data_IF_533079299304
#
_entry.id   IF_533079299304
#
_cell.length_a   1.000
_cell.length_b   1.000
_cell.length_c   1.000
_cell.angle_alpha   90.00
_cell.angle_beta   90.00
_cell.angle_gamma   90.00
#
_symmetry.space_group_name_H-M   'P 1'
#
loop_
_entity.id
_entity.type
_entity.pdbx_description
1 polymer ?
#
# COMPACT_ATOMS: atom_id res chain seq x y z
N UNK A 1 -3.01 6.88 -21.71
CA UNK A 1 -1.34 6.79 -22.22
C UNK A 1 -1.46 6.47 -23.06
N UNK A 2 -0.23 6.45 -23.84
CA UNK A 2 -0.16 6.54 -25.31
C UNK A 2 0.43 5.24 -25.21
N UNK A 3 0.28 3.98 -24.55
CA UNK A 3 0.51 2.68 -25.08
C UNK A 3 -0.65 2.25 -26.10
N UNK A 4 -0.69 1.55 -27.14
CA UNK A 4 -1.63 1.18 -28.08
C UNK A 4 -2.08 -0.05 -26.96
N UNK A 5 -4.12 0.01 -27.32
CA UNK A 5 -4.96 -0.96 -26.37
C UNK A 5 -4.05 -2.31 -26.54
N UNK A 6 -3.66 -2.83 -27.62
CA UNK A 6 -3.20 -4.29 -27.46
C UNK A 6 -2.03 -4.56 -26.85
N UNK A 7 -1.08 -3.82 -26.11
CA UNK A 7 0.35 -3.68 -25.67
C UNK A 7 -0.17 -3.52 -24.34
N UNK A 8 -1.50 -2.97 -23.94
CA UNK A 8 -1.82 -3.05 -22.34
C UNK A 8 -2.29 -4.02 -21.99
N UNK A 9 -0.85 -4.45 -20.80
CA UNK A 9 -0.85 -5.08 -19.74
C UNK A 9 -0.56 -5.38 -18.83
N UNK A 10 -1.58 -6.22 -17.88
CA UNK A 10 -1.36 -5.68 -16.69
C UNK A 10 -2.36 -4.23 -15.92
N UNK A 11 -2.10 -4.24 -14.76
CA UNK A 11 -3.20 -3.00 -14.00
C UNK A 11 -4.41 -3.03 -14.40
N UNK A 12 -4.67 -4.68 -13.81
CA UNK A 12 -6.17 -4.93 -13.79
C UNK A 12 -7.05 -4.19 -12.22
N UNK A 13 -8.21 -4.29 -12.38
CA UNK A 13 -8.90 -3.90 -10.50
C UNK A 13 -9.88 -4.78 -10.33
N UNK A 14 -8.97 -5.87 -10.25
CA UNK A 14 -9.78 -7.70 -9.64
C UNK A 14 -10.74 -7.12 -8.38
N UNK A 15 -10.33 -6.70 -7.67
CA UNK A 15 -11.21 -6.68 -6.14
C UNK A 15 -12.15 -5.11 -6.24
N UNK A 16 -13.26 -5.61 -5.26
CA UNK A 16 -14.13 -4.17 -5.21
C UNK A 16 -13.29 -2.82 -4.87
N UNK A 17 -13.79 -1.83 -5.14
CA UNK A 17 -13.78 -0.56 -5.08
C UNK A 17 -14.41 0.18 -3.65
N UNK A 18 -13.83 1.63 -3.38
CA UNK A 18 -14.45 1.97 -2.31
C UNK A 18 -15.17 3.33 -2.62
N UNK A 19 -16.38 3.75 -2.43
CA UNK A 19 -17.01 5.07 -2.43
C UNK A 19 -17.43 6.30 -1.34
N UNK A 20 -16.71 7.39 -1.78
CA UNK A 20 -17.32 8.12 -0.95
C UNK A 20 -18.23 9.13 -1.37
N UNK A 21 -19.64 9.40 -0.47
CA UNK A 21 -20.55 10.36 -1.38
C UNK A 21 -20.52 11.70 -1.05
N UNK A 22 -19.50 11.87 0.26
CA UNK A 22 -19.36 13.19 0.32
C UNK A 22 -18.28 14.08 -0.74
N UNK A 23 -17.24 13.23 -1.01
CA UNK A 23 -16.00 13.72 -2.29
C UNK A 23 -16.68 13.56 -3.32
N UNK A 24 -17.73 12.64 -3.71
CA UNK A 24 -17.91 12.00 -5.19
C UNK A 24 -16.58 11.09 -5.64
N UNK A 25 -16.13 10.66 -4.95
CA UNK A 25 -15.02 9.76 -4.98
C UNK A 25 -15.27 8.63 -4.71
N UNK A 26 -14.51 7.29 -6.51
CA UNK A 26 -14.56 6.42 -6.33
C UNK A 26 -13.15 5.61 -5.91
N UNK A 27 -12.46 5.01 -4.60
CA UNK A 27 -11.17 5.00 -4.68
C UNK A 27 -10.83 3.22 -5.03
N UNK A 28 -10.35 3.22 -6.21
CA UNK A 28 -10.02 1.93 -7.44
C UNK A 28 -8.53 1.47 -7.14
N UNK A 29 -8.16 0.31 -6.51
CA UNK A 29 -7.05 -0.69 -6.56
C UNK A 29 -6.68 -0.99 -7.92
N UNK A 30 -5.14 -0.67 -8.77
CA UNK A 30 -4.40 -0.86 -9.74
C UNK A 30 -3.75 -2.27 -9.32
N UNK A 31 -3.96 -3.61 -10.09
CA UNK A 31 -2.74 -4.87 -9.63
C UNK A 31 -1.05 -4.55 -10.28
N UNK A 32 -0.66 -5.14 -10.51
CA UNK A 32 0.68 -5.29 -11.04
C UNK A 32 0.95 -5.08 -12.42
N UNK A 33 1.79 -4.59 -13.13
CA UNK A 33 2.88 -4.45 -14.12
C UNK A 33 2.86 -6.35 -14.46
N UNK A 34 2.66 -6.26 -16.30
CA UNK A 34 2.43 -7.49 -16.96
C UNK A 34 2.80 -7.58 -18.11
N UNK A 35 4.99 -8.00 -18.44
CA UNK A 35 5.32 -9.04 -17.61
C UNK A 35 5.61 -8.47 -16.36
N UNK A 36 5.98 -9.08 -15.10
CA UNK A 36 5.92 -8.98 -13.74
C UNK A 36 7.34 -8.24 -13.71
N UNK A 37 8.79 -8.37 -14.51
CA UNK A 37 9.56 -7.94 -14.83
C UNK A 37 10.07 -6.94 -15.93
N UNK A 38 10.65 -5.65 -15.11
CA UNK A 38 11.26 -4.40 -15.95
C UNK A 38 11.78 -4.76 -17.57
N UNK A 39 12.72 -5.34 -17.12
CA UNK A 39 13.67 -6.20 -18.08
C UNK A 39 12.57 -6.54 -19.26
N UNK A 40 11.66 -7.49 -19.22
CA UNK A 40 10.49 -7.94 -20.59
C UNK A 40 9.70 -7.01 -20.81
N UNK A 41 9.63 -5.55 -20.18
CA UNK A 41 9.19 -4.70 -20.33
C UNK A 41 9.44 -3.76 -20.81
N UNK A 42 11.17 -3.59 -20.64
CA UNK A 42 11.81 -2.44 -21.53
C UNK A 42 11.47 -0.95 -20.80
N UNK A 43 11.59 -0.95 -19.19
CA UNK A 43 11.09 0.06 -18.84
C UNK A 43 11.70 0.48 -17.44
N UNK A 44 12.99 0.15 -17.57
CA UNK A 44 13.88 0.39 -16.68
C UNK A 44 14.25 1.60 -15.84
N UNK A 45 13.90 1.98 -15.14
CA UNK A 45 13.75 3.31 -13.83
C UNK A 45 12.03 4.02 -14.19
N UNK A 46 11.43 3.24 -15.14
CA UNK A 46 9.88 4.09 -15.07
C UNK A 46 9.27 3.11 -13.98
N UNK A 47 7.98 4.46 -13.47
CA UNK A 47 7.23 4.06 -12.90
C UNK A 47 6.24 3.31 -12.77
N UNK A 48 5.80 3.36 -14.52
CA UNK A 48 4.98 2.34 -14.99
C UNK A 48 3.56 2.29 -14.32
N UNK A 49 2.91 3.85 -14.90
CA UNK A 49 2.07 4.61 -14.11
C UNK A 49 0.84 3.57 -14.41
N UNK A 50 -0.20 3.34 -14.42
CA UNK A 50 -0.39 3.69 -12.74
C UNK A 50 -0.76 2.21 -11.96
N UNK A 51 0.55 1.24 -12.70
CA UNK A 51 -0.05 -0.17 -11.97
C UNK A 51 0.59 0.05 -9.91
N UNK A 52 0.12 -0.81 -9.54
CA UNK A 52 0.26 -1.12 -8.26
C UNK A 52 -0.15 0.69 -7.16
N UNK A 53 -1.05 0.56 -7.80
CA UNK A 53 -1.58 2.48 -7.32
C UNK A 53 -2.54 2.48 -6.31
N UNK A 54 -3.42 3.06 -5.85
CA UNK A 54 -4.47 3.89 -5.65
C UNK A 54 -5.02 4.76 -6.56
N UNK A 55 -5.98 4.82 -7.38
CA UNK A 55 -6.50 5.78 -8.27
C UNK A 55 -8.05 6.30 -7.51
N UNK A 56 -7.89 7.87 -7.30
CA UNK A 56 -9.20 8.25 -6.99
C UNK A 56 -9.40 8.79 -8.15
N UNK A 57 -11.27 8.16 -8.38
CA UNK A 57 -11.47 8.80 -9.75
C UNK A 57 -12.91 9.91 -9.28
N UNK A 58 -13.17 10.70 -10.27
CA UNK A 58 -14.22 11.50 -10.10
C UNK A 58 -15.91 10.19 -10.07
N UNK A 59 -16.83 10.23 -9.34
CA UNK A 59 -17.77 9.39 -9.79
C UNK A 59 -19.10 9.22 -10.67
N UNK A 60 -19.21 10.76 -10.73
CA UNK A 60 -19.64 11.17 -11.91
C UNK A 60 -18.93 11.38 -13.97
N UNK A 61 -17.70 11.10 -13.61
CA UNK A 61 -17.07 11.72 -15.39
C UNK A 61 -16.09 10.35 -15.24
N UNK A 62 -15.50 10.01 -14.60
CA UNK A 62 -14.33 8.62 -14.20
C UNK A 62 -13.19 9.57 -14.54
N UNK A 63 -12.75 10.70 -14.54
CA UNK A 63 -11.80 11.29 -13.99
C UNK A 63 -11.27 10.76 -13.04
N UNK A 64 -9.19 10.58 -13.23
CA UNK A 64 -8.60 10.33 -11.74
C UNK A 64 -8.35 11.89 -11.19
N UNK A 65 -8.97 11.31 -9.93
CA UNK A 65 -8.41 13.41 -9.76
C UNK A 65 -7.34 13.15 -8.65
N UNK A 66 -6.64 11.93 -8.32
CA UNK A 66 -5.57 11.83 -7.50
C UNK A 66 -5.06 10.29 -7.83
N UNK A 67 -3.96 9.74 -7.70
CA UNK A 67 -3.50 8.72 -7.29
C UNK A 67 -2.57 8.92 -6.40
N UNK A 68 -1.98 7.65 -5.69
CA UNK A 68 -0.78 7.49 -5.10
C UNK A 68 -0.34 5.59 -5.72
N UNK A 69 0.98 5.73 -6.16
CA UNK A 69 1.45 4.60 -6.45
C UNK A 69 2.47 3.89 -5.32
N UNK A 70 2.42 2.83 -4.87
CA UNK A 70 2.80 1.83 -4.05
C UNK A 70 3.82 1.37 -4.41
N UNK A 71 4.10 0.78 -5.34
CA UNK A 71 5.45 -0.07 -6.05
C UNK A 71 5.62 0.22 -6.97
N UNK A 72 6.42 1.72 -7.40
CA UNK A 72 6.62 2.21 -8.85
C UNK A 72 7.37 1.08 -9.88
N UNK A 73 7.38 0.92 -11.11
CA UNK A 73 8.09 0.08 -11.67
C UNK A 73 7.76 -1.43 -10.88
N UNK A 74 7.48 -2.28 -10.47
CA UNK A 74 7.05 -2.98 -9.46
C UNK A 74 7.11 -4.89 -10.55
N UNK A 75 8.60 -5.30 -10.12
CA UNK A 75 8.62 -6.38 -10.39
C UNK A 75 8.41 -8.15 -9.44
N UNK A 76 8.15 -7.91 -8.79
CA UNK A 76 7.64 -9.06 -8.05
C UNK A 76 6.33 -9.92 -7.64
N UNK A 77 5.39 -9.24 -8.59
CA UNK A 77 3.41 -9.87 -7.96
C UNK A 77 3.36 -9.34 -7.18
N UNK A 78 3.60 -8.15 -6.25
CA UNK A 78 2.94 -7.52 -5.15
C UNK A 78 2.13 -6.75 -5.41
N UNK A 79 0.77 -7.01 -5.94
CA UNK A 79 -0.06 -6.36 -6.24
C UNK A 79 -0.55 -5.45 -5.10
N UNK A 80 -1.77 -4.56 -5.51
CA UNK A 80 -2.19 -3.48 -4.81
C UNK A 80 -3.64 -3.29 -4.95
N UNK A 81 -4.49 -4.11 -5.78
CA UNK A 81 -5.92 -4.08 -5.85
C UNK A 81 -6.92 -3.90 -4.41
N UNK A 82 -6.07 -4.40 -3.14
CA UNK A 82 -7.25 -4.50 -1.88
C UNK A 82 -8.09 -3.55 -1.60
N UNK A 83 -9.19 -3.80 -0.79
CA UNK A 83 -9.81 -2.66 -0.73
C UNK A 83 -9.38 -1.62 0.10
N UNK A 84 -9.85 -0.42 0.01
CA UNK A 84 -9.84 1.15 0.46
C UNK A 84 -10.67 1.55 1.26
N UNK A 85 -10.44 1.45 3.22
CA UNK A 85 -11.55 1.35 3.81
C UNK A 85 -11.17 2.82 3.88
N UNK A 86 -12.50 3.80 4.26
CA UNK A 86 -12.87 4.90 4.50
C UNK A 86 -13.23 5.37 5.72
N UNK A 87 -12.48 6.06 6.06
CA UNK A 87 -12.92 6.30 8.03
C UNK A 87 -12.52 7.67 7.74
N UNK A 88 -13.19 8.26 9.16
CA UNK A 88 -12.77 9.74 9.57
C UNK A 88 -11.92 9.46 10.94
N UNK A 89 -11.03 9.91 11.34
CA UNK A 89 -10.03 10.06 12.28
C UNK A 89 -8.96 10.92 12.36
N UNK A 90 -8.06 11.06 13.71
CA UNK A 90 -7.19 12.07 14.07
C UNK A 90 -5.85 11.21 12.75
N UNK A 91 -5.18 12.37 12.35
CA UNK A 91 -4.32 11.98 10.93
C UNK A 91 -3.04 11.84 11.73
N UNK A 92 -2.90 12.01 12.95
CA UNK A 92 -1.01 11.83 13.41
C UNK A 92 -1.17 10.69 14.52
N UNK A 93 -0.47 9.42 14.20
CA UNK A 93 -0.60 8.19 15.06
C UNK A 93 0.57 8.42 16.18
N UNK A 94 0.34 7.58 17.09
CA UNK A 94 2.35 7.72 18.18
C UNK A 94 2.98 7.39 17.35
N UNK A 95 4.04 8.38 16.42
CA UNK A 95 5.47 7.95 15.91
C UNK A 95 6.26 7.37 16.14
N UNK A 96 6.30 6.55 17.12
CA UNK A 96 6.91 5.40 17.41
C UNK A 96 6.03 4.01 17.30
N UNK A 97 4.60 4.30 16.88
CA UNK A 97 3.86 3.03 16.44
C UNK A 97 3.86 3.04 14.68
N UNK A 98 4.59 3.54 14.14
CA UNK A 98 4.51 3.65 12.93
C UNK A 98 5.66 3.58 12.25
N UNK A 99 6.40 3.18 10.58
CA UNK A 99 7.56 3.33 10.46
C UNK A 99 7.88 4.01 9.30
N UNK A 100 6.45 4.79 8.88
CA UNK A 100 7.10 6.18 7.96
C UNK A 100 5.76 7.07 8.48
N UNK A 101 6.14 8.56 8.68
CA UNK A 101 5.14 9.47 8.61
C UNK A 101 5.50 10.67 8.37
N UNK A 102 4.37 11.49 7.80
CA UNK A 102 4.73 12.93 6.85
C UNK A 102 4.81 13.69 7.72
N UNK A 103 6.20 14.51 7.39
CA UNK A 103 7.09 15.26 8.74
C UNK A 103 6.00 16.86 8.43
N UNK A 104 5.15 16.85 7.39
CA UNK A 104 4.35 18.24 7.41
C UNK A 104 3.18 17.78 7.88
N UNK A 105 2.74 17.14 8.33
CA UNK A 105 1.66 16.94 9.66
C UNK A 105 1.77 17.44 10.73
N UNK A 106 1.26 18.30 10.94
CA UNK A 106 1.59 18.77 12.63
C UNK A 106 0.34 19.20 13.26
N UNK A 107 -1.29 18.46 13.05
CA UNK A 107 -2.49 18.77 13.35
C UNK A 107 -2.91 17.39 13.60
N UNK A 108 -3.79 17.61 14.80
CA UNK A 108 -4.43 15.98 15.37
C UNK A 108 -5.88 16.59 14.58
N UNK A 109 -6.08 17.17 13.83
CA UNK A 109 -7.32 17.11 13.22
C UNK A 109 -7.93 16.20 12.79
N UNK A 110 -9.54 16.31 13.06
CA UNK A 110 -10.06 14.95 12.38
C UNK A 110 -10.10 14.67 10.74
N UNK A 111 -9.28 13.97 9.57
CA UNK A 111 -9.40 13.69 8.43
C UNK A 111 -10.72 12.99 8.12
N UNK A 112 -10.95 12.72 6.86
CA UNK A 112 -11.54 11.96 6.05
C UNK A 112 -10.13 11.13 5.19
N UNK A 113 -10.16 9.55 5.42
CA UNK A 113 -8.92 8.84 5.43
C UNK A 113 -8.88 7.86 4.35
N UNK A 114 -8.42 7.25 3.60
CA UNK A 114 -7.78 6.19 2.98
C UNK A 114 -7.41 5.08 4.06
N UNK A 115 -7.61 4.13 4.48
CA UNK A 115 -6.33 3.68 5.24
C UNK A 115 -6.65 1.74 5.06
N UNK A 116 -5.97 0.95 5.29
CA UNK A 116 -6.05 -0.29 4.86
C UNK A 116 -4.63 -1.22 4.59
N UNK A 117 -4.81 -2.41 4.38
CA UNK A 117 -3.63 -2.70 3.59
C UNK A 117 -3.60 -3.34 2.01
N UNK A 118 -3.43 -1.85 1.24
CA UNK A 118 -3.81 -1.83 0.10
C UNK A 118 -2.98 -3.00 -0.83
N UNK A 119 -2.44 -3.75 -0.59
CA UNK A 119 -1.45 -4.64 -1.15
C UNK A 119 -0.66 -5.84 -0.67
N UNK A 120 0.16 -6.58 -1.09
CA UNK A 120 0.72 -7.92 -0.88
C UNK A 120 1.67 -7.79 0.14
N UNK A 121 2.15 -6.61 -0.02
CA UNK A 121 3.38 -5.99 0.70
C UNK A 121 3.69 -6.06 2.36
N UNK A 122 1.99 -6.56 2.47
CA UNK A 122 1.62 -6.45 4.02
C UNK A 122 2.16 -4.72 4.71
N UNK A 123 2.11 -3.80 4.27
CA UNK A 123 2.06 -2.40 4.56
C UNK A 123 0.57 -1.74 4.71
N UNK A 124 0.43 -1.14 6.12
CA UNK A 124 -0.96 -0.49 6.12
C UNK A 124 -0.70 1.21 5.64
N UNK A 125 -1.26 1.31 4.53
CA UNK A 125 -1.02 2.40 4.07
C UNK A 125 -2.17 3.28 5.03
N UNK A 126 -1.96 4.96 5.25
CA UNK A 126 -2.85 5.93 5.13
C UNK A 126 -2.57 7.18 4.69
N UNK A 127 -4.01 7.64 3.76
CA UNK A 127 -3.73 8.74 3.01
C UNK A 127 -4.87 10.00 3.11
N UNK A 128 -4.68 10.99 3.07
CA UNK A 128 -5.84 12.25 2.82
C UNK A 128 -6.99 11.40 1.73
N UNK A 129 -7.92 11.30 2.00
CA UNK A 129 -9.18 10.56 1.13
C UNK A 129 -9.73 11.79 -0.07
N UNK A 130 -9.36 13.30 0.55
CA UNK A 130 -9.64 14.18 -0.91
C UNK A 130 -8.21 14.34 -1.63
N UNK A 131 -7.13 14.21 -1.00
CA UNK A 131 -6.14 14.90 -1.86
C UNK A 131 -4.95 14.05 -2.23
N UNK A 132 -4.96 12.27 -1.69
CA UNK A 132 -4.44 11.38 -1.58
C UNK A 132 -2.91 11.70 -1.11
N UNK A 133 -2.45 12.70 0.06
CA UNK A 133 -1.64 13.34 0.71
C UNK A 133 -1.17 11.62 1.56
N UNK A 134 0.34 11.94 1.66
CA UNK A 134 0.42 10.47 2.62
C UNK A 134 0.83 10.71 3.55
N UNK A 135 0.34 10.28 4.77
CA UNK A 135 -0.14 10.78 6.35
C UNK A 135 0.96 9.80 6.81
N UNK A 136 0.56 8.56 6.85
CA UNK A 136 1.48 7.11 7.39
C UNK A 136 1.39 5.92 7.16
N UNK A 137 2.67 4.89 7.38
CA UNK A 137 2.70 3.90 7.12
C UNK A 137 3.24 2.80 8.29
N UNK A 138 2.26 2.02 8.40
CA UNK A 138 3.48 0.52 8.95
C UNK A 138 3.22 -0.96 9.10
N UNK A 139 4.46 -1.34 8.55
CA UNK A 139 4.71 -2.77 8.32
C UNK A 139 3.91 -3.53 9.38
N UNK A 140 2.95 -4.62 8.53
CA UNK A 140 2.45 -5.56 9.55
C UNK A 140 3.20 -7.07 9.23
N UNK A 141 3.74 -6.81 8.04
CA UNK A 141 4.25 -8.07 7.58
C UNK A 141 5.83 -8.32 7.77
N UNK A 142 7.08 -8.67 7.92
CA UNK A 142 8.61 -8.58 7.40
C UNK A 142 8.14 -8.14 5.67
N UNK A 143 9.06 -6.95 5.16
CA UNK A 143 8.76 -6.67 3.57
C UNK A 143 10.38 -6.04 3.41
N UNK A 144 10.89 -6.65 2.52
CA UNK A 144 12.13 -5.74 2.20
C UNK A 144 12.19 -4.52 0.71
N UNK A 145 10.91 -4.68 0.08
CA UNK A 145 10.88 -3.94 -0.94
C UNK A 145 10.59 -2.61 -1.15
N UNK A 146 9.16 -2.45 -0.14
CA UNK A 146 9.55 -0.53 0.38
C UNK A 146 10.40 -0.08 1.28
N UNK A 147 11.26 0.83 1.18
CA UNK A 147 12.50 1.14 1.73
C UNK A 147 12.44 2.82 2.05
N UNK A 148 10.83 3.17 1.67
CA UNK A 148 10.89 4.78 2.65
C UNK A 148 9.38 5.36 1.18
N UNK A 149 8.82 6.67 1.72
CA UNK A 149 8.38 7.21 0.70
C UNK A 149 8.45 8.47 0.00
N UNK A 150 8.09 8.73 -0.96
CA UNK A 150 8.42 9.50 -1.70
C UNK A 150 6.99 10.82 -1.72
N UNK A 151 6.97 11.76 -0.74
CA UNK A 151 6.05 12.49 -0.41
C UNK A 151 5.45 13.47 -1.58
N UNK A 152 6.75 14.03 -2.23
CA UNK A 152 6.10 14.87 -2.72
C UNK A 152 5.79 14.57 -4.31
N UNK A 153 6.67 13.18 -4.65
CA UNK A 153 5.56 12.42 -6.04
C UNK A 153 4.67 11.58 -5.63
N UNK A 154 4.08 11.40 -4.49
CA UNK A 154 3.01 10.47 -3.96
C UNK A 154 3.07 8.91 -4.32
N UNK A 155 4.73 8.43 -4.33
CA UNK A 155 4.83 7.09 -3.94
C UNK A 155 5.65 6.18 -3.50
N UNK A 156 6.10 5.11 -3.49
CA UNK A 156 6.97 4.63 -2.50
C UNK A 156 7.90 4.04 -3.16
N UNK A 157 9.29 4.35 -2.39
CA UNK A 157 10.57 4.53 -3.04
C UNK A 157 11.03 2.78 -2.60
N UNK A 158 11.39 2.39 -3.89
CA UNK A 158 11.40 0.58 -4.21
C UNK A 158 13.36 0.19 -3.56
N UNK A 159 13.80 -0.30 -2.81
CA UNK A 159 14.93 -1.43 -2.85
C UNK A 159 15.52 -1.25 -3.85
N UNK A 160 17.00 -0.45 -4.26
CA UNK A 160 17.55 -0.69 -5.32
C UNK A 160 18.43 -2.00 -5.01
N UNK A 161 18.73 -2.58 -4.04
CA UNK A 161 18.86 -3.71 -4.10
C UNK A 161 18.69 -5.07 -4.42
N UNK A 162 17.32 -4.75 -4.62
CA UNK A 162 16.24 -6.13 -5.26
C UNK A 162 16.48 -5.27 -6.67
N UNK A 163 16.73 -4.68 -7.77
CA UNK A 163 16.89 -4.65 -9.11
C UNK A 163 16.97 -5.47 -9.83
N UNK A 164 16.45 -5.82 -10.98
CA UNK A 164 16.47 -7.07 -11.11
C UNK A 164 17.34 -6.91 -12.85
N UNK A 165 18.36 -6.84 -13.30
CA UNK A 165 19.75 -6.25 -14.38
C UNK A 165 19.37 -7.51 -15.62
N UNK A 166 19.13 -8.60 -15.36
CA UNK A 166 19.68 -9.56 -16.23
C UNK A 166 18.35 -10.82 -15.96
N UNK A 167 17.91 -11.25 -17.45
CA UNK A 167 16.93 -12.26 -16.71
C UNK A 167 17.50 -13.76 -16.23
N UNK A 168 16.89 -14.49 -15.52
CA UNK A 168 17.02 -15.19 -14.65
C UNK A 168 17.69 -15.07 -13.48
N UNK A 169 17.97 -13.81 -12.81
CA UNK A 169 18.38 -13.39 -12.01
C UNK A 169 17.65 -13.51 -10.75
N UNK A 170 18.63 -13.69 -9.84
CA UNK A 170 17.67 -14.32 -8.52
C UNK A 170 17.88 -13.26 -7.42
N UNK A 171 16.92 -12.66 -6.69
CA UNK A 171 16.78 -11.67 -5.64
C UNK A 171 16.08 -12.06 -4.17
N UNK A 172 16.61 -12.15 -3.32
CA UNK A 172 15.68 -12.63 -1.84
C UNK A 172 14.55 -11.40 -1.77
N UNK A 173 13.38 -11.45 -1.68
CA UNK A 173 12.48 -10.59 -1.82
C UNK A 173 11.49 -11.48 -1.10
N UNK A 174 10.90 -10.63 -0.15
CA UNK A 174 9.75 -10.37 1.35
C UNK A 174 9.27 -9.36 0.56
N UNK A 175 7.60 -9.62 0.76
CA UNK A 175 6.87 -11.11 1.01
C UNK A 175 7.34 -12.00 -0.26
N UNK A 176 6.78 -13.11 -0.35
CA UNK A 176 6.54 -13.76 -1.85
C UNK A 176 5.51 -13.26 -1.83
N UNK A 177 5.46 -14.02 -4.12
CA UNK A 177 4.13 -13.71 -4.66
C UNK A 177 2.70 -13.60 -3.52
N UNK A 178 2.40 -14.79 -2.90
CA UNK A 178 1.48 -14.67 -1.90
C UNK A 178 1.20 -13.59 -1.29
N UNK A 179 1.91 -12.99 -0.86
CA UNK A 179 1.91 -11.32 -0.02
C UNK A 179 2.27 -11.95 1.19
N UNK A 180 2.09 -10.26 2.54
CA UNK A 180 1.48 -10.45 3.46
C UNK A 180 0.15 -10.51 4.18
N UNK A 181 -0.42 -10.26 3.03
CA UNK A 181 -2.23 -10.36 2.61
C UNK A 181 -2.44 -10.73 1.31
N UNK A 182 -3.15 -11.09 0.82
CA UNK A 182 -3.60 -11.39 -0.26
C UNK A 182 -5.21 -10.91 -0.57
N UNK A 183 -6.38 -11.86 -1.42
CA UNK A 183 -7.33 -11.69 -1.91
C UNK A 183 -8.21 -11.26 -0.71
N UNK A 184 -7.77 -11.80 0.69
CA UNK A 184 -9.02 -11.38 2.38
C UNK A 184 -8.82 -9.85 2.88
N UNK A 185 -10.27 -10.08 3.03
CA UNK A 185 -10.69 -8.72 2.96
C UNK A 185 -10.17 -8.30 4.83
N UNK A 186 -9.75 -7.22 4.95
CA UNK A 186 -9.48 -6.42 6.34
C UNK A 186 -10.63 -6.01 7.18
N UNK A 187 -10.96 -5.91 8.29
CA UNK A 187 -11.58 -5.54 8.79
C UNK A 187 -10.94 -4.21 9.71
N UNK A 188 -12.43 -3.26 9.64
CA UNK A 188 -12.00 -2.11 10.43
C UNK A 188 -12.80 -1.93 11.99
N UNK A 189 -12.37 -1.73 12.97
CA UNK A 189 -13.09 -1.26 14.27
C UNK A 189 -13.11 -0.40 15.11
N UNK A 190 -13.97 0.67 14.87
CA UNK A 190 -14.14 2.30 15.42
C UNK A 190 -13.98 2.07 16.97
N UNK A 191 -14.41 1.09 17.69
CA UNK A 191 -14.50 0.55 18.90
C UNK A 191 -13.10 -0.30 20.00
N UNK A 192 -12.57 -0.86 19.07
CA UNK A 192 -11.30 -1.29 19.49
C UNK A 192 -10.50 -0.95 20.42
N UNK A 193 -10.40 -0.87 21.43
CA UNK A 193 -8.99 -0.90 22.36
C UNK A 193 -8.89 -2.15 22.73
N UNK A 194 -7.49 -2.60 21.87
CA UNK A 194 -6.65 -3.26 22.85
C UNK A 194 -5.49 -2.76 23.41
N UNK A 195 -5.27 -3.71 24.37
CA UNK A 195 -4.66 -2.92 25.75
C UNK A 195 -3.01 -2.95 25.06
N UNK A 196 -2.49 -1.83 25.32
CA UNK A 196 -1.02 -1.86 25.14
C UNK A 196 -0.29 -3.03 25.81
N UNK A 197 0.79 -3.72 25.14
CA UNK A 197 1.19 -4.84 25.93
C UNK A 197 1.75 -4.34 26.68
N UNK A 198 1.52 -4.91 28.46
CA UNK A 198 2.68 -4.62 29.16
C UNK A 198 3.98 -5.33 29.57
N UNK A 199 4.44 -4.60 29.18
CA UNK A 199 6.21 -4.67 29.57
C UNK A 199 5.88 -4.41 31.01
N UNK A 200 6.36 -4.72 31.65
CA UNK A 200 6.19 -4.62 33.48
C UNK A 200 6.85 -3.35 33.89
N UNK A 201 6.25 -2.36 34.87
CA UNK A 201 6.57 -1.80 35.98
C UNK A 201 5.65 -1.14 36.62
N UNK A 202 5.16 -1.05 37.66
CA UNK A 202 4.37 -0.55 38.83
C UNK A 202 5.01 1.29 38.31
N UNK A 203 3.56 2.05 38.16
CA UNK A 203 3.82 3.48 39.52
C UNK A 203 2.61 4.38 39.15
N UNK A 204 1.71 4.46 39.64
CA UNK A 204 0.51 5.06 39.62
C UNK A 204 0.58 6.64 39.04
N UNK A 205 -0.09 6.98 37.65
CA UNK A 205 0.33 8.57 37.44
C UNK A 205 -1.12 8.74 36.73
N UNK A 206 -1.95 9.52 36.91
CA UNK A 206 -3.56 9.84 35.92
C UNK A 206 -3.41 9.08 34.34
N UNK A 207 -4.57 9.17 34.24
CA UNK A 207 -5.09 8.44 32.74
C UNK A 207 -4.48 9.40 31.73
N UNK A 208 -3.59 8.89 30.46
CA UNK A 208 -2.92 9.92 29.35
C UNK A 208 -4.51 10.19 28.51
N UNK A 209 -4.26 10.99 28.11
CA UNK A 209 -5.22 11.44 26.37
C UNK A 209 -5.38 9.84 26.12
N UNK A 210 -7.02 10.06 25.73
CA UNK A 210 -7.45 8.65 25.43
C UNK A 210 -7.13 8.87 23.61
N UNK A 211 -6.03 8.32 22.98
CA UNK A 211 -5.61 8.24 21.96
C UNK A 211 -6.50 7.34 20.98
N UNK A 212 -7.06 7.93 20.06
CA UNK A 212 -8.08 7.35 18.75
C UNK A 212 -7.43 6.86 17.61
N UNK A 213 -6.39 5.87 18.04
CA UNK A 213 -5.06 5.84 16.98
C UNK A 213 -6.44 4.61 16.38
N UNK A 214 -6.14 4.51 14.82
CA UNK A 214 -6.84 3.39 14.06
C UNK A 214 -6.06 2.51 14.18
N UNK A 215 -6.68 1.16 14.60
CA UNK A 215 -6.19 0.47 14.59
C UNK A 215 -7.45 -0.88 13.54
N UNK A 216 -6.80 -1.31 12.77
CA UNK A 216 -7.00 -2.48 11.81
C UNK A 216 -7.15 -3.84 12.38
N UNK A 217 -7.89 -4.73 12.54
CA UNK A 217 -8.34 -6.18 12.66
C UNK A 217 -7.47 -6.86 11.75
N UNK A 218 -6.39 -6.84 11.13
CA UNK A 218 -5.99 -8.18 10.15
C UNK A 218 -5.78 -9.32 10.90
N UNK A 219 -6.49 -10.07 10.34
CA UNK A 219 -5.48 -11.59 10.10
C UNK A 219 -4.54 -11.58 9.69
N UNK A 220 -3.28 -11.66 10.22
CA UNK A 220 -2.25 -12.12 9.45
C UNK A 220 -1.90 -13.60 9.53
N UNK A 221 -1.99 -14.06 7.71
CA UNK A 221 -1.55 -14.75 7.39
C UNK A 221 0.09 -14.89 7.48
N UNK A 222 0.76 -15.56 8.48
CA UNK A 222 2.58 -15.26 8.16
C UNK A 222 2.88 -16.34 7.92
N UNK A 223 3.01 -15.56 6.00
CA UNK A 223 3.86 -16.81 4.89
C UNK A 223 5.13 -16.10 5.42
N UNK A 224 6.24 -17.45 4.98
CA UNK A 224 7.30 -17.10 5.29
C UNK A 224 7.59 -16.37 4.02
N UNK A 225 9.24 -15.78 4.24
CA UNK A 225 9.89 -15.32 2.93
C UNK A 225 10.36 -16.73 2.09
N UNK A 226 10.02 -16.55 0.89
CA UNK A 226 10.34 -18.05 0.01
C UNK A 226 11.78 -17.95 -0.12
N UNK A 227 12.49 -18.85 -0.78
CA UNK A 227 13.65 -19.07 -1.41
C UNK A 227 13.86 -18.05 -2.94
N UNK A 228 14.84 -17.62 -2.87
CA UNK A 228 15.14 -16.76 -4.56
C UNK A 228 13.99 -16.73 -5.50
N UNK A 229 13.25 -15.72 -5.80
CA UNK A 229 12.31 -15.73 -7.00
C UNK A 229 13.19 -15.62 -7.84
N UNK A 230 13.21 -16.92 -9.26
CA UNK A 230 13.71 -17.11 -10.53
C UNK A 230 12.86 -16.15 -11.50
N UNK A 231 12.99 -15.54 -12.47
CA UNK A 231 12.27 -14.88 -13.47
C UNK A 231 12.65 -15.85 -14.09
N UNK A 232 11.60 -17.12 -14.20
CA UNK A 232 11.19 -17.81 -15.29
C UNK A 232 10.45 -17.11 -16.16
N UNK A 233 10.66 -17.28 -17.27
CA UNK A 233 9.69 -16.74 -18.73
C UNK A 233 8.56 -17.70 -18.70
N UNK A 234 7.23 -17.47 -17.63
CA UNK A 234 6.11 -18.09 -18.03
C UNK A 234 5.40 -17.21 -19.61
N UNK A 235 5.94 -17.69 -20.62
CA UNK A 235 5.21 -17.46 -21.94
C UNK A 235 4.01 -18.47 -21.79
N UNK A 236 2.59 -18.14 -21.37
CA UNK A 236 1.86 -18.66 -21.64
C UNK A 236 1.12 -18.16 -22.95
N UNK A 237 1.32 -18.66 -24.42
CA UNK A 237 0.50 -18.61 -25.29
C UNK A 237 -1.02 -18.10 -25.25
#
# INVERSE_FOLDING_TARGET
GDVPNEERRGGSAWMPSSYDPELDMIYVGVAVPIPWGEIQRDTRGGDVLYTNSTLALNADTGEIEWYFQYIPGGNWDLDHPFERIIVESEVIPDADSVDWINPNIVSNESRKLITGVPGKTGIVWTLDAATGEFLWAKETSYQNVIVGVDIENHKGITNENLEITEIRQRRFVCPSTTGGINWNSVGYSPVLRLPKSASGASSARLPPAVSTGIRLATVLIRTPCMYPVTMSAWITT
#
